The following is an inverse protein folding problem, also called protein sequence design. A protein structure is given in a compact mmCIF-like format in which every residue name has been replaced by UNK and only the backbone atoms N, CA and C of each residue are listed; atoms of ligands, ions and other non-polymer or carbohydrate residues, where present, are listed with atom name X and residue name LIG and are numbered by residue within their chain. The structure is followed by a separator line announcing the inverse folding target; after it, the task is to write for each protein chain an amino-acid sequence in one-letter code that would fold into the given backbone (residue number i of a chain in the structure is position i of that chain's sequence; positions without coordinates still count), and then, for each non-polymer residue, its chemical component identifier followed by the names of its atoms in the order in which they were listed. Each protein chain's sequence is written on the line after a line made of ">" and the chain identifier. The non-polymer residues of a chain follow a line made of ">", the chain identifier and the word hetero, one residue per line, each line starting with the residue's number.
data_IF_750918267708
#
_entry.id   IF_750918267708
#
_cell.length_a   1.000
_cell.length_b   1.000
_cell.length_c   1.000
_cell.angle_alpha   90.00
_cell.angle_beta   90.00
_cell.angle_gamma   90.00
#
_symmetry.space_group_name_H-M   'P 1'
#
loop_
_entity.id
_entity.type
_entity.pdbx_description
1 polymer ?
#
# COMPACT_ATOMS: atom_id res chain seq x y z
N UNK A 1 -9.94 -1.52 -9.83
CA UNK A 1 -11.08 -1.10 -8.50
C UNK A 1 -11.33 -2.10 -7.88
N UNK A 2 -10.19 -2.32 -7.04
CA UNK A 2 -11.13 -3.98 -6.08
C UNK A 2 -10.08 -3.80 -4.67
N UNK A 3 -8.90 -4.25 -4.55
CA UNK A 3 -8.54 -4.74 -3.37
C UNK A 3 -8.65 -3.41 -2.16
N UNK A 4 -8.22 -2.27 -2.36
CA UNK A 4 -8.85 -1.26 -1.12
C UNK A 4 -10.14 -1.02 -1.08
N UNK A 5 -10.84 -0.44 -2.08
CA UNK A 5 -12.83 0.04 -1.63
C UNK A 5 -13.03 -1.05 -1.12
N UNK A 6 -12.66 -2.73 -1.33
CA UNK A 6 -12.79 -3.88 -0.57
C UNK A 6 -12.91 -3.69 1.21
N UNK A 7 -11.23 -3.52 1.15
CA UNK A 7 -11.07 -2.99 2.20
C UNK A 7 -11.15 -2.30 2.85
N UNK A 8 -12.21 -1.00 2.81
CA UNK A 8 -12.59 0.21 3.08
C UNK A 8 -14.17 -0.33 3.55
N UNK A 9 -14.95 -0.80 2.88
CA UNK A 9 -16.26 -1.26 2.75
C UNK A 9 -16.17 -2.62 3.33
N UNK A 10 -15.70 -3.31 4.02
CA UNK A 10 -15.42 -4.31 5.33
C UNK A 10 -15.80 -3.81 6.71
N UNK A 11 -14.73 -2.96 6.23
CA UNK A 11 -13.32 -2.47 7.87
C UNK A 11 -14.77 -1.32 8.26
N UNK A 12 -15.75 -0.54 7.24
CA UNK A 12 -16.74 0.63 7.43
C UNK A 12 -17.88 -0.18 7.98
N UNK A 13 -18.08 -1.30 7.15
CA UNK A 13 -18.89 -2.21 7.87
C UNK A 13 -19.33 -2.90 9.27
N UNK A 14 -18.07 -3.35 9.43
CA UNK A 14 -17.98 -3.46 10.93
C UNK A 14 -18.16 -2.66 11.83
N UNK A 15 -17.55 -1.59 11.87
CA UNK A 15 -18.12 -0.24 12.38
C UNK A 15 -19.54 0.09 12.61
N UNK A 16 -20.09 0.39 11.46
CA UNK A 16 -21.07 0.54 11.21
C UNK A 16 -22.20 -0.22 12.38
N UNK A 17 -21.94 -1.98 11.76
CA UNK A 17 -22.54 -2.65 12.31
C UNK A 17 -22.69 -2.25 14.15
N UNK A 18 -21.00 -2.13 14.38
CA UNK A 18 -20.97 -1.68 16.09
C UNK A 18 -21.84 -0.92 16.23
N UNK A 19 -21.76 0.51 15.71
CA UNK A 19 -22.53 1.17 16.31
C UNK A 19 -24.23 1.38 15.93
N UNK A 20 -24.43 0.52 15.25
CA UNK A 20 -25.90 0.46 15.08
C UNK A 20 -26.48 -0.59 16.42
N UNK A 21 -25.64 -1.42 16.92
CA UNK A 21 -25.77 -2.49 17.96
C UNK A 21 -25.92 -1.62 19.05
N UNK A 22 -24.76 -0.84 19.22
CA UNK A 22 -24.69 0.45 20.59
C UNK A 22 -26.00 1.38 20.14
N UNK A 23 -26.97 1.71 19.25
CA UNK A 23 -27.48 2.39 19.31
C UNK A 23 -29.09 1.67 19.90
N UNK A 24 -29.09 0.49 19.66
CA UNK A 24 -29.92 -0.39 19.50
C UNK A 24 -30.58 -0.94 20.74
N UNK A 25 -28.93 -0.51 21.58
CA UNK A 25 -28.40 -1.50 23.06
C UNK A 25 -29.22 -3.10 23.75
N UNK A 26 -29.72 -3.26 24.70
CA UNK A 26 -30.18 -4.81 24.59
C UNK A 26 -30.96 -5.10 23.46
N UNK A 27 -31.24 -4.51 22.50
CA UNK A 27 -32.11 -5.54 21.69
C UNK A 27 -31.48 -6.00 20.74
N UNK A 28 -30.19 -5.00 20.48
CA UNK A 28 -29.40 -5.29 19.16
C UNK A 28 -28.40 -6.98 19.94
N UNK A 29 -28.23 -6.95 20.98
CA UNK A 29 -27.94 -8.44 20.92
C UNK A 29 -28.66 -9.73 21.50
N UNK A 30 -30.31 -9.32 21.82
CA UNK A 30 -31.17 -10.21 21.58
C UNK A 30 -31.51 -11.10 20.03
N UNK A 31 -31.07 -12.18 20.57
CA UNK A 31 -31.30 -13.27 18.75
C UNK A 31 -32.73 -13.75 18.82
N UNK A 32 -33.07 -13.06 17.97
CA UNK A 32 -35.46 -13.27 17.91
C UNK A 32 -35.35 -12.72 16.42
N UNK A 33 -36.52 -13.63 15.95
CA UNK A 33 -36.93 -13.15 14.29
C UNK A 33 -37.14 -11.75 14.35
N UNK A 34 -37.17 -10.66 15.05
CA UNK A 34 -37.42 -9.30 14.65
C UNK A 34 -35.46 -8.45 14.91
N UNK A 35 -34.80 -8.75 15.46
CA UNK A 35 -33.36 -8.02 15.45
C UNK A 35 -32.70 -8.01 14.30
N UNK A 36 -32.69 -7.27 13.30
CA UNK A 36 -32.06 -6.62 11.57
C UNK A 36 -30.76 -7.01 12.03
N UNK A 37 -30.05 -6.66 12.95
CA UNK A 37 -28.63 -6.62 13.49
C UNK A 37 -27.71 -7.85 13.33
N UNK A 38 -28.32 -8.86 14.27
CA UNK A 38 -27.58 -10.17 14.35
C UNK A 38 -27.25 -10.74 13.70
N UNK A 39 -27.65 -10.79 12.28
CA UNK A 39 -27.35 -11.32 10.93
C UNK A 39 -26.10 -11.22 10.77
N UNK A 40 -26.09 -9.43 10.58
CA UNK A 40 -25.04 -8.78 10.06
C UNK A 40 -23.71 -8.80 10.89
N UNK A 41 -23.79 -8.77 12.18
CA UNK A 41 -22.79 -8.92 12.77
C UNK A 41 -22.22 -10.41 12.64
N UNK A 42 -22.54 -11.27 12.40
CA UNK A 42 -22.39 -12.48 12.41
C UNK A 42 -21.91 -13.18 10.84
N UNK A 43 -22.09 -12.12 9.85
CA UNK A 43 -21.88 -12.19 8.62
C UNK A 43 -20.32 -11.82 8.41
N UNK A 44 -20.22 -10.29 9.18
CA UNK A 44 -18.85 -9.57 9.50
C UNK A 44 -17.67 -10.54 9.00
N UNK A 45 -17.76 -11.63 9.96
CA UNK A 45 -16.44 -12.19 9.80
C UNK A 45 -15.84 -12.88 8.18
N UNK A 46 -16.77 -13.68 7.82
CA UNK A 46 -17.18 -14.04 6.67
C UNK A 46 -16.83 -12.80 5.50
N UNK A 47 -17.38 -11.73 5.68
CA UNK A 47 -16.80 -11.19 5.04
C UNK A 47 -15.61 -10.56 4.86
N UNK A 48 -15.00 -10.92 5.55
CA UNK A 48 -13.32 -10.34 5.73
C UNK A 48 -12.42 -11.66 5.48
N UNK A 49 -12.74 -12.43 5.72
CA UNK A 49 -11.80 -14.01 5.64
C UNK A 49 -12.07 -14.37 4.19
N UNK A 50 -13.30 -14.17 3.42
CA UNK A 50 -13.12 -15.09 2.22
C UNK A 50 -12.84 -14.95 1.34
N UNK A 51 -12.54 -13.40 0.93
CA UNK A 51 -11.63 -12.91 -0.51
C UNK A 51 -10.40 -13.09 0.05
N UNK A 52 -9.46 -13.58 0.82
CA UNK A 52 -8.13 -13.21 1.04
C UNK A 52 -7.61 -13.10 2.59
N UNK A 53 -7.80 -14.07 3.32
CA UNK A 53 -7.77 -14.33 4.58
C UNK A 53 -6.31 -13.31 5.56
N UNK A 54 -6.65 -12.35 6.51
CA UNK A 54 -6.08 -11.79 7.02
C UNK A 54 -5.70 -10.18 6.56
N UNK A 55 -5.83 -9.34 7.36
CA UNK A 55 -5.52 -7.51 6.90
C UNK A 55 -4.29 -7.59 6.04
N UNK A 56 -3.25 -8.45 6.56
CA UNK A 56 -2.42 -8.55 6.60
C UNK A 56 -1.83 -9.03 4.93
N UNK A 57 -2.14 -9.83 4.21
CA UNK A 57 -2.57 -10.34 2.80
C UNK A 57 -3.02 -9.05 1.88
N UNK A 58 -4.35 -8.52 2.67
CA UNK A 58 -4.80 -7.74 1.97
C UNK A 58 -4.07 -6.06 1.79
N UNK A 59 -3.17 -6.22 2.72
CA UNK A 59 -2.52 -4.87 3.13
C UNK A 59 -1.53 -5.20 2.00
N UNK A 60 -0.61 -6.19 1.81
CA UNK A 60 0.46 -6.13 0.98
C UNK A 60 -0.22 -6.14 -0.38
N UNK A 61 -1.16 -7.27 -0.74
CA UNK A 61 -1.78 -6.65 -1.97
C UNK A 61 -2.06 -5.44 -2.39
N UNK A 62 -2.69 -4.70 -1.81
CA UNK A 62 -2.83 -2.85 -2.23
C UNK A 62 -1.04 -2.55 -2.18
N UNK A 63 -0.32 -2.78 -0.99
CA UNK A 63 1.29 -2.27 -1.28
C UNK A 63 1.87 -2.52 -2.59
N UNK A 64 1.68 -3.93 -3.13
CA UNK A 64 2.18 -4.81 -4.32
C UNK A 64 2.06 -4.09 -5.53
N UNK A 65 0.52 -3.80 -5.61
CA UNK A 65 -0.50 -3.38 -6.84
C UNK A 65 -0.05 -1.74 -6.98
N UNK A 66 0.14 -1.21 -5.74
CA UNK A 66 0.53 0.57 -5.79
C UNK A 66 1.93 0.31 -5.94
N UNK A 67 2.82 -0.45 -5.59
CA UNK A 67 4.30 -0.20 -5.71
C UNK A 67 4.21 -0.37 -7.41
N UNK A 68 4.31 -1.46 -7.65
CA UNK A 68 3.87 -1.83 -9.29
C UNK A 68 3.43 -0.96 -10.46
N UNK A 69 2.91 0.32 -9.57
CA UNK A 69 1.91 0.96 -10.66
C UNK A 69 3.18 2.37 -10.03
N UNK A 70 3.54 2.47 -9.43
CA UNK A 70 4.50 3.88 -9.20
C UNK A 70 6.04 4.11 -9.39
N UNK A 71 6.23 2.93 -9.78
CA UNK A 71 8.16 2.32 -10.29
C UNK A 71 7.65 1.73 -11.75
N UNK A 72 8.23 1.93 -12.84
CA UNK A 72 8.63 1.28 -13.98
C UNK A 72 9.62 0.36 -13.62
N UNK A 73 10.64 0.77 -12.97
CA UNK A 73 11.46 -0.27 -13.20
C UNK A 73 11.34 -1.36 -12.40
N UNK A 74 10.36 -1.09 -11.17
CA UNK A 74 10.14 -2.66 -10.37
C UNK A 74 9.99 -3.83 -11.29
N UNK A 75 8.80 -3.71 -11.80
CA UNK A 75 8.12 -4.76 -12.51
C UNK A 75 9.86 -5.54 -13.47
N UNK A 76 10.40 -4.68 -13.92
CA UNK A 76 11.44 -5.22 -14.40
C UNK A 76 12.32 -5.99 -13.91
N UNK A 77 12.76 -5.11 -12.76
CA UNK A 77 13.44 -5.94 -11.79
C UNK A 77 13.07 -7.51 -10.76
N UNK A 78 11.91 -7.45 -10.88
CA UNK A 78 10.81 -8.52 -10.20
C UNK A 78 11.45 -9.56 -11.13
N UNK A 79 11.08 -9.36 -13.05
CA UNK A 79 11.37 -10.67 -13.53
C UNK A 79 12.88 -10.95 -13.37
N UNK A 80 13.61 -9.95 -13.75
CA UNK A 80 15.10 -10.68 -13.78
C UNK A 80 15.37 -11.88 -12.20
N UNK A 81 14.67 -10.83 -10.98
CA UNK A 81 15.04 -12.18 -9.88
C UNK A 81 14.46 -13.08 -10.01
N UNK A 82 13.19 -13.41 -11.08
CA UNK A 82 12.45 -14.73 -11.26
C UNK A 82 13.39 -15.75 -12.31
N UNK A 83 14.34 -14.69 -13.20
CA UNK A 83 14.86 -15.85 -14.22
C UNK A 83 15.81 -16.57 -13.96
N UNK A 84 15.61 -18.11 -14.42
CA UNK A 84 16.47 -19.03 -14.35
C UNK A 84 18.05 -19.15 -14.26
N UNK A 85 18.46 -17.88 -15.10
CA UNK A 85 20.36 -18.17 -14.95
C UNK A 85 20.38 -16.66 -13.97
N UNK A 86 20.88 -17.18 -12.43
CA UNK A 86 20.72 -16.00 -11.26
C UNK A 86 21.94 -15.75 -11.76
N UNK A 87 22.69 -16.30 -12.39
CA UNK A 87 24.54 -15.09 -12.31
C UNK A 87 24.67 -14.23 -13.02
N UNK A 88 23.79 -14.50 -14.55
CA UNK A 88 23.90 -13.23 -15.54
C UNK A 88 22.78 -12.38 -15.42
N UNK A 89 22.21 -12.92 -14.36
CA UNK A 89 20.89 -11.49 -13.97
C UNK A 89 21.09 -10.74 -12.79
N UNK A 90 22.63 -11.35 -12.04
CA UNK A 90 22.73 -10.79 -11.31
C UNK A 90 23.24 -8.86 -11.17
N UNK A 91 24.23 -9.13 -12.52
CA UNK A 91 24.79 -7.84 -12.71
C UNK A 91 23.74 -6.75 -13.83
N UNK A 92 23.16 -6.95 -14.66
CA UNK A 92 22.14 -6.07 -14.83
C UNK A 92 20.90 -6.14 -13.84
N UNK A 93 21.05 -6.62 -12.95
CA UNK A 93 19.73 -6.45 -12.19
C UNK A 93 20.87 -5.03 -10.65
N UNK A 94 21.95 -5.24 -10.89
CA UNK A 94 22.77 -4.40 -9.50
C UNK A 94 22.52 -3.16 -10.72
N UNK A 95 23.00 -2.88 -12.06
CA UNK A 95 22.95 -1.73 -12.40
C UNK A 95 21.66 -1.17 -12.57
N UNK A 96 20.77 -2.18 -13.00
CA UNK A 96 18.99 -0.95 -12.86
C UNK A 96 18.80 -1.00 -11.31
N UNK A 97 19.13 -1.72 -10.13
CA UNK A 97 18.78 -1.17 -8.56
C UNK A 97 19.63 0.30 -8.72
N UNK A 98 20.56 0.47 -9.27
CA UNK A 98 21.24 1.80 -9.08
C UNK A 98 21.00 2.73 -9.97
N UNK A 99 20.37 2.46 -11.14
CA UNK A 99 19.09 3.73 -11.91
C UNK A 99 18.03 3.64 -10.78
N UNK A 100 17.68 2.76 -10.74
CA UNK A 100 16.15 2.86 -9.71
C UNK A 100 16.74 3.93 -8.47
N UNK A 101 17.86 3.42 -7.41
CA UNK A 101 17.81 4.35 -6.69
C UNK A 101 18.51 5.73 -6.59
N UNK A 102 19.03 5.79 -7.93
CA UNK A 102 19.15 7.33 -7.87
C UNK A 102 17.89 7.79 -8.46
N UNK A 103 17.08 6.72 -9.46
CA UNK A 103 15.57 7.58 -9.67
C UNK A 103 14.85 8.19 -8.22
N UNK A 104 14.75 7.19 -7.15
CA UNK A 104 14.10 7.09 -5.54
C UNK A 104 14.85 8.61 -5.18
N UNK A 105 16.02 8.68 -5.27
CA UNK A 105 16.72 9.70 -4.58
C UNK A 105 16.58 10.91 -5.10
N UNK A 106 16.23 11.23 -6.41
CA UNK A 106 15.62 12.49 -6.92
C UNK A 106 14.48 12.97 -6.53
N UNK A 107 13.34 11.90 -6.67
CA UNK A 107 12.35 11.67 -6.09
C UNK A 107 12.34 12.20 -4.93
N UNK A 108 13.12 11.75 -3.87
CA UNK A 108 13.40 12.32 -2.29
C UNK A 108 13.51 13.08 -1.83
N UNK A 109 14.51 13.49 -2.97
CA UNK A 109 14.84 15.09 -2.86
C UNK A 109 13.98 16.26 -3.37
N UNK A 110 13.20 16.20 -4.65
CA UNK A 110 12.16 16.62 -4.45
C UNK A 110 10.93 16.71 -3.19
N UNK A 111 10.81 15.39 -2.79
CA UNK A 111 9.59 15.14 -1.87
C UNK A 111 10.56 16.20 -0.42
N UNK A 112 11.19 16.40 -0.18
CA UNK A 112 12.21 16.97 0.39
C UNK A 112 12.56 18.34 0.79
N UNK A 113 12.76 18.77 -0.35
CA UNK A 113 12.38 19.87 -1.22
C UNK A 113 11.03 20.54 -0.91
N UNK A 114 9.93 19.93 -0.88
CA UNK A 114 8.67 20.23 -1.02
C UNK A 114 8.15 20.57 0.75
N UNK A 115 8.71 19.27 1.34
CA UNK A 115 8.45 19.62 3.00
C UNK A 115 9.35 20.81 3.77
N UNK A 116 10.35 21.20 2.74
CA UNK A 116 10.89 22.47 3.43
C UNK A 116 10.48 23.72 2.74
N UNK A 117 10.22 23.85 1.78
CA UNK A 117 10.05 24.57 0.47
C UNK A 117 8.69 25.04 0.04
N UNK A 118 7.18 23.96 0.27
CA UNK A 118 6.52 23.90 -0.08
C UNK A 118 5.55 22.73 -0.84
N UNK A 119 4.69 22.37 -0.94
CA UNK A 119 4.37 21.27 -1.86
C UNK A 119 4.36 22.11 -3.27
N UNK A 120 4.50 21.56 -4.20
CA UNK A 120 4.24 21.70 -5.54
C UNK A 120 2.54 22.16 -6.08
N UNK A 121 2.67 23.53 -6.87
CA UNK A 121 1.08 23.52 -7.08
C UNK A 121 1.23 22.57 -8.24
N UNK A 122 1.46 21.39 -8.58
CA UNK A 122 1.01 20.90 -9.28
C UNK A 122 -0.66 20.14 -8.96
N UNK A 123 -1.53 20.71 -9.78
CA UNK A 123 -3.19 20.34 -9.53
C UNK A 123 -3.58 19.86 -10.78
N UNK A 124 -4.91 19.25 -10.42
CA UNK A 124 -5.59 19.05 -11.56
C UNK A 124 -6.21 19.96 -12.16
N UNK A 125 -6.21 20.52 -13.95
CA UNK A 125 -7.21 21.59 -14.46
C UNK A 125 -8.15 21.79 -13.99
N UNK A 126 -9.23 20.97 -13.25
CA UNK A 126 -10.59 20.77 -12.56
C UNK A 126 -10.49 21.04 -10.91
N UNK A 127 -9.34 21.34 -10.74
CA UNK A 127 -9.78 21.90 -8.75
C UNK A 127 -10.05 23.32 -8.63
N UNK A 128 -11.10 22.66 -7.88
CA UNK A 128 -11.95 24.25 -7.37
C UNK A 128 -11.13 25.01 -6.37
N UNK A 129 -11.13 26.14 -5.96
CA UNK A 129 -10.47 27.04 -4.81
C UNK A 129 -10.46 26.48 -3.49
N UNK A 130 -11.60 25.85 -3.07
CA UNK A 130 -11.99 25.26 -2.25
C UNK A 130 -10.82 24.02 -1.99
N UNK A 131 -10.93 23.32 -3.05
CA UNK A 131 -10.01 21.82 -3.12
C UNK A 131 -8.80 21.97 -3.27
N UNK A 132 -7.95 23.43 -3.80
CA UNK A 132 -6.95 23.47 -3.90
C UNK A 132 -5.71 23.50 -2.71
N UNK A 133 -5.82 23.53 -1.39
CA UNK A 133 -5.27 23.62 -0.37
C UNK A 133 -5.15 22.31 -0.10
N UNK A 134 -5.96 21.25 -0.68
CA UNK A 134 -6.09 19.81 -0.31
C UNK A 134 -5.02 19.32 -0.89
N UNK A 135 -5.20 19.04 -2.10
CA UNK A 135 -4.11 18.99 -3.01
C UNK A 135 -2.67 18.77 -2.65
N UNK A 136 -2.59 19.99 -2.06
CA UNK A 136 -0.82 20.66 -1.76
C UNK A 136 -0.66 19.42 -0.54
N UNK A 137 -1.56 19.02 0.04
CA UNK A 137 -1.06 18.42 1.30
C UNK A 137 -1.17 17.09 1.31
N UNK A 138 -1.87 16.59 -0.16
CA UNK A 138 -1.84 15.22 -0.68
C UNK A 138 -0.45 14.94 -1.67
N UNK A 139 -0.55 16.09 -2.22
CA UNK A 139 0.93 15.89 -2.68
C UNK A 139 1.76 15.75 -1.93
N UNK A 140 1.99 16.49 -1.13
CA UNK A 140 3.44 16.07 0.29
C UNK A 140 3.26 14.94 0.97
N UNK A 141 2.25 14.54 1.26
CA UNK A 141 1.88 13.02 2.23
C UNK A 141 2.19 11.96 0.97
N UNK A 142 2.02 12.06 -0.55
CA UNK A 142 2.04 10.99 -1.54
C UNK A 142 3.56 10.86 -1.80
N UNK A 143 4.46 11.80 -1.97
CA UNK A 143 5.87 11.88 -1.78
C UNK A 143 6.46 11.72 -0.99
N UNK A 144 6.17 11.99 0.33
CA UNK A 144 6.70 11.43 1.81
C UNK A 144 6.34 9.96 1.69
N UNK A 145 5.27 9.58 1.06
CA UNK A 145 5.15 8.47 1.25
C UNK A 145 6.21 7.43 -0.26
N UNK A 146 5.81 7.83 -0.95
CA UNK A 146 6.63 6.85 -2.02
C UNK A 146 8.45 6.92 -1.70
N UNK A 147 8.89 8.01 -0.77
CA UNK A 147 10.35 7.82 -0.48
C UNK A 147 10.09 6.87 0.81
N UNK A 148 9.14 6.76 1.40
CA UNK A 148 8.67 5.53 2.70
C UNK A 148 9.09 4.39 2.46
N UNK A 149 8.22 4.29 1.62
CA UNK A 149 8.05 3.02 0.19
C UNK A 149 9.46 2.39 -0.33
N UNK A 150 10.00 3.50 -1.17
CA UNK A 150 11.64 3.44 -2.11
C UNK A 150 12.90 2.78 -0.90
N UNK A 151 12.44 3.59 0.40
CA UNK A 151 13.94 2.94 1.32
C UNK A 151 13.22 2.07 1.99
N UNK A 152 11.84 1.25 2.52
CA UNK A 152 12.12 0.05 2.61
C UNK A 152 11.96 -1.29 1.47
N UNK A 153 11.60 -0.79 0.42
CA UNK A 153 11.93 -1.88 -0.77
C UNK A 153 13.15 -1.89 -0.78
N UNK A 154 14.64 -0.36 -0.74
CA UNK A 154 16.10 -0.82 -0.70
C UNK A 154 16.65 -1.73 0.43
N UNK A 155 16.42 -1.17 1.64
CA UNK A 155 16.20 -2.28 2.68
C UNK A 155 16.08 -3.36 2.74
N UNK A 156 14.99 -3.92 2.04
CA UNK A 156 14.36 -5.45 1.60
C UNK A 156 15.60 -5.98 1.01
N UNK A 157 15.41 -5.46 -0.47
CA UNK A 157 16.58 -6.06 -1.72
C UNK A 157 17.82 -5.73 -0.75
N UNK A 158 18.33 -5.34 -0.03
CA UNK A 158 19.55 -4.88 0.46
C UNK A 158 20.17 -6.84 1.36
N UNK A 159 19.03 -6.35 2.32
CA UNK A 159 18.79 -7.92 3.23
C UNK A 159 19.29 -8.99 2.56
N UNK A 160 18.17 -9.08 1.21
CA UNK A 160 17.88 -11.02 0.27
C UNK A 160 19.33 -10.76 -0.55
N UNK A 161 20.29 -9.43 -0.49
CA UNK A 161 21.47 -9.59 -1.41
C UNK A 161 22.49 -10.22 -0.07
N UNK A 162 22.84 -9.62 1.26
CA UNK A 162 23.10 -10.20 1.97
C UNK A 162 23.23 -11.19 2.45
N UNK A 163 22.20 -12.03 2.63
CA UNK A 163 21.47 -13.67 2.69
C UNK A 163 22.22 -14.08 1.64
N UNK A 164 21.93 -14.20 0.78
CA UNK A 164 22.74 -14.26 -0.71
C UNK A 164 24.40 -14.58 -0.64
N UNK A 165 24.72 -13.54 -0.21
CA UNK A 165 26.57 -13.61 0.69
C UNK A 165 26.89 -14.84 0.95
N UNK A 166 25.84 -14.84 1.99
CA UNK A 166 26.07 -15.84 3.10
C UNK A 166 25.65 -17.08 2.50
N UNK A 167 24.88 -17.71 1.33
CA UNK A 167 25.07 -18.80 1.10
C UNK A 167 26.05 -19.55 -0.40
N UNK A 168 26.84 -17.78 -0.62
CA UNK A 168 27.67 -18.66 -2.04
C UNK A 168 29.35 -18.36 -1.15
N UNK A 169 29.06 -18.55 0.35
CA UNK A 169 30.38 -18.98 0.61
C UNK A 169 30.61 -20.60 0.86
N UNK A 170 30.98 -21.18 -0.53
CA UNK A 170 31.50 -22.49 -0.28
C UNK A 170 32.16 -22.50 -1.76
#
# INVERSE_FOLDING_TARGET
>A
MTAMAKYYATETMRKLVNHGMDITGGRGIQQGPRNFLANMYQAIPISITVEGANILSRSLMIFGQGSMRCHPYLFEELQLLQAEDKNAALDTFNTMLYQHLGYTLNRAARAFTYGWFGSSQHRPDSSDEFTQPYYKIINRFSADFALTADMCLGLLAGDILNVKKCFQGD
#
